data_IF_428206905538
#
_entry.id   IF_428206905538
#
_cell.length_a   1.000
_cell.length_b   1.000
_cell.length_c   1.000
_cell.angle_alpha   90.00
_cell.angle_beta   90.00
_cell.angle_gamma   90.00
#
_symmetry.space_group_name_H-M   'P 1'
#
loop_
_entity.id
_entity.type
_entity.pdbx_description
1 polymer ?
#
# COMPACT_ATOMS: atom_id res chain seq x y z
N UNK A 1 8.45 -12.02 -14.30
CA UNK A 1 9.11 -10.58 -13.99
C UNK A 1 8.09 -9.51 -13.36
N UNK A 2 8.25 -9.21 -11.93
CA UNK A 2 7.92 -8.29 -11.24
C UNK A 2 7.77 -7.00 -11.77
N UNK A 3 6.40 -6.08 -12.42
CA UNK A 3 6.68 -4.81 -13.09
C UNK A 3 7.09 -4.04 -12.20
N UNK A 4 6.99 -2.95 -12.08
CA UNK A 4 7.86 -1.82 -11.04
C UNK A 4 6.14 -1.35 -10.89
N UNK A 5 6.47 -1.47 -9.31
CA UNK A 5 4.60 -0.71 -8.26
C UNK A 5 4.82 0.47 -8.27
N UNK A 6 3.50 1.45 -8.42
CA UNK A 6 3.59 2.70 -7.64
C UNK A 6 2.34 2.81 -6.20
N UNK A 7 2.60 2.90 -5.09
CA UNK A 7 2.18 2.95 -4.10
C UNK A 7 1.46 4.58 -4.14
N UNK A 8 0.08 4.51 -3.79
CA UNK A 8 -0.15 6.08 -3.75
C UNK A 8 -1.40 6.29 -2.78
N UNK A 9 -1.38 7.14 -1.88
CA UNK A 9 -2.08 7.16 -0.27
C UNK A 9 -2.89 8.30 -1.14
N UNK A 10 -4.35 8.70 -0.70
CA UNK A 10 -5.08 9.57 -0.72
C UNK A 10 -5.86 9.96 0.36
N UNK A 11 -6.81 10.42 0.77
CA UNK A 11 -7.45 10.65 1.79
C UNK A 11 -7.92 9.53 3.04
N UNK A 12 -8.84 8.56 2.69
CA UNK A 12 -9.15 7.45 2.86
C UNK A 12 -8.53 6.55 2.43
N UNK A 13 -7.58 6.70 1.40
CA UNK A 13 -7.05 5.27 0.66
C UNK A 13 -5.35 5.06 0.58
N UNK A 14 -4.89 3.94 0.93
CA UNK A 14 -4.33 3.18 0.32
C UNK A 14 -4.48 2.23 -1.10
N UNK A 15 -3.47 2.59 -1.98
CA UNK A 15 -3.55 1.42 -3.10
C UNK A 15 -2.07 1.31 -4.03
N UNK A 16 -1.92 0.12 -4.58
CA UNK A 16 -0.85 -0.33 -5.56
C UNK A 16 -1.58 -0.35 -6.41
N UNK A 17 -0.40 0.10 -7.50
CA UNK A 17 -0.89 -0.17 -9.12
C UNK A 17 0.43 -0.50 -10.00
N UNK A 18 0.45 -0.93 -10.84
CA UNK A 18 1.33 -1.38 -11.94
C UNK A 18 1.65 -0.06 -12.55
N UNK A 19 2.86 0.43 -12.71
CA UNK A 19 3.27 1.29 -13.96
C UNK A 19 2.39 1.85 -15.38
N UNK A 20 2.22 0.59 -15.83
CA UNK A 20 1.04 0.65 -16.84
C UNK A 20 -0.67 1.21 -16.40
N UNK A 21 -0.56 1.64 -15.14
CA UNK A 21 -1.93 1.62 -14.73
C UNK A 21 -3.00 0.76 -14.15
N UNK A 22 -2.48 0.20 -13.73
CA UNK A 22 -3.52 -1.29 -13.89
C UNK A 22 -3.37 -1.67 -12.31
N UNK A 23 -4.33 -1.62 -11.58
CA UNK A 23 -4.46 -1.36 -10.11
C UNK A 23 -4.57 -3.13 -9.43
N UNK A 24 -3.70 -3.09 -8.52
CA UNK A 24 -3.29 -4.20 -7.91
C UNK A 24 -4.32 -4.71 -6.60
N UNK A 25 -4.10 -3.58 -5.64
CA UNK A 25 -4.98 -3.62 -4.52
C UNK A 25 -4.93 -2.06 -3.93
N UNK A 26 -6.39 -1.72 -3.39
CA UNK A 26 -6.39 -0.83 -2.39
C UNK A 26 -6.99 -1.32 -1.09
N UNK A 27 -6.81 -0.29 -0.05
CA UNK A 27 -7.00 -0.29 1.17
C UNK A 27 -7.67 0.81 1.57
N UNK A 28 -8.40 0.58 2.84
CA UNK A 28 -9.71 1.94 3.24
C UNK A 28 -8.60 2.03 4.69
N UNK A 29 -8.24 3.37 4.60
CA UNK A 29 -7.26 3.84 5.92
C UNK A 29 -7.53 5.00 6.30
N UNK A 30 -8.37 4.97 7.91
CA UNK A 30 -9.09 5.40 8.92
C UNK A 30 -7.79 6.50 9.30
N UNK A 31 -7.89 7.65 9.34
CA UNK A 31 -6.97 8.93 9.94
C UNK A 31 -6.88 8.77 11.60
N UNK A 32 -5.89 8.90 12.08
CA UNK A 32 -4.40 8.89 11.74
C UNK A 32 -3.92 7.73 11.16
N UNK A 33 -3.13 7.82 10.05
CA UNK A 33 -2.49 6.60 9.55
C UNK A 33 -1.53 6.81 8.77
N UNK A 34 -0.04 6.28 8.83
CA UNK A 34 0.86 6.58 8.08
C UNK A 34 1.45 4.89 7.11
N UNK A 35 2.28 5.05 6.17
CA UNK A 35 3.20 4.22 5.30
C UNK A 35 4.59 4.17 5.37
N UNK A 36 5.53 3.50 5.51
CA UNK A 36 6.65 3.25 4.79
C UNK A 36 6.50 1.95 3.57
N UNK A 37 7.15 2.07 3.05
CA UNK A 37 7.70 0.98 2.05
C UNK A 37 9.30 0.42 1.96
N UNK A 38 9.51 -0.61 2.27
CA UNK A 38 10.93 -1.34 3.16
C UNK A 38 11.29 -2.51 2.01
N UNK A 39 12.03 -2.19 0.55
CA UNK A 39 12.88 -3.87 -0.14
C UNK A 39 10.90 -3.67 -0.75
N UNK A 40 10.27 -4.84 -0.66
CA UNK A 40 9.39 -5.44 -1.95
C UNK A 40 7.90 -5.72 -0.51
N UNK A 41 7.69 -4.92 0.74
CA UNK A 41 7.23 -4.74 1.38
C UNK A 41 6.54 -3.52 2.12
N UNK A 42 5.19 -3.27 2.23
CA UNK A 42 4.90 -1.87 3.39
C UNK A 42 4.54 -2.60 4.80
N UNK A 43 4.74 -1.78 5.54
CA UNK A 43 4.11 -1.74 6.60
C UNK A 43 3.49 -0.06 6.79
N UNK A 44 1.98 -0.40 7.22
CA UNK A 44 1.29 0.16 7.00
C UNK A 44 0.53 0.10 8.50
N UNK A 45 0.37 1.22 9.35
CA UNK A 45 -0.30 1.79 10.26
C UNK A 45 -1.32 2.45 10.25
N UNK A 46 -2.61 1.78 10.82
CA UNK A 46 -4.02 2.37 10.66
C UNK A 46 -4.64 2.48 12.55
N UNK A 47 -4.78 3.41 12.74
CA UNK A 47 -5.13 4.25 14.50
C UNK A 47 -4.29 3.30 15.40
N UNK A 48 -2.98 3.10 14.74
CA UNK A 48 -1.92 2.37 16.00
C UNK A 48 -1.60 1.04 15.64
N UNK A 49 -2.89 0.23 14.80
CA UNK A 49 -2.47 -1.26 14.41
C UNK A 49 -1.46 -0.83 13.30
N UNK A 50 -0.26 -1.75 13.41
CA UNK A 50 0.32 -2.67 12.24
C UNK A 50 0.08 -3.79 11.37
N UNK A 51 0.36 -3.75 10.09
CA UNK A 51 0.62 -4.71 9.20
C UNK A 51 1.51 -4.82 8.46
N UNK A 52 2.12 -5.53 7.96
CA UNK A 52 3.21 -5.90 7.55
C UNK A 52 2.80 -7.02 5.83
N UNK A 53 2.93 -6.76 4.70
CA UNK A 53 2.42 -7.73 3.35
C UNK A 53 3.14 -6.89 2.63
N UNK A 54 3.43 -8.06 1.04
CA UNK A 54 3.79 -8.08 0.23
C UNK A 54 3.36 -6.59 -0.52
N UNK A 55 3.97 -6.13 -1.09
CA UNK A 55 3.57 -4.58 -2.33
C UNK A 55 3.00 -5.16 -3.57
N UNK A 56 2.90 -6.16 -4.23
CA UNK A 56 2.15 -7.05 -4.66
C UNK A 56 0.59 -7.56 -4.56
N UNK A 57 0.53 -8.17 -2.92
CA UNK A 57 -0.78 -8.97 -2.41
C UNK A 57 -1.66 -7.72 -1.73
N UNK A 58 -0.81 -6.79 -0.90
CA UNK A 58 -1.91 -5.63 -0.06
C UNK A 58 -1.51 -6.74 1.02
N UNK A 59 -2.87 -5.98 2.14
CA UNK A 59 -2.81 -6.13 3.32
C UNK A 59 -3.91 -7.27 3.64
#
# INVERSE_FOLDING_TARGET
MDGDVVVMSAELELAAWTVTGHKLWTAFVEPPWDYSVEDDQILLDVMGRRSRFGIHDGP
#
